data_IF_749607210821
#
_entry.id   IF_749607210821
#
_cell.length_a   1.000
_cell.length_b   1.000
_cell.length_c   1.000
_cell.angle_alpha   90.00
_cell.angle_beta   90.00
_cell.angle_gamma   90.00
#
_symmetry.space_group_name_H-M   'P 1'
#
loop_
_entity.id
_entity.type
_entity.pdbx_description
1 polymer ?
#
# COMPACT_ATOMS: atom_id res chain seq x y z
N UNK A 1 58.16 -12.41 -1.86
CA UNK A 1 57.84 -13.52 -1.43
C UNK A 1 57.61 -13.97 0.20
N UNK A 2 56.24 -13.36 0.58
CA UNK A 2 55.63 -13.84 1.69
C UNK A 2 54.04 -13.64 1.68
N UNK A 3 52.81 -14.63 1.70
CA UNK A 3 51.58 -14.44 1.49
C UNK A 3 50.61 -13.31 2.44
N UNK A 4 49.90 -12.58 1.46
CA UNK A 4 48.48 -12.23 2.41
C UNK A 4 47.91 -12.70 2.67
N UNK A 5 47.29 -13.18 4.22
CA UNK A 5 46.18 -13.59 4.85
C UNK A 5 45.27 -12.84 4.49
N UNK A 6 44.18 -13.66 3.75
CA UNK A 6 42.68 -13.00 3.43
C UNK A 6 42.17 -14.12 4.42
N UNK A 7 41.68 -12.97 5.61
CA UNK A 7 40.29 -13.68 6.37
C UNK A 7 39.24 -13.52 5.38
N UNK A 8 38.37 -15.47 5.39
CA UNK A 8 37.23 -15.39 5.40
C UNK A 8 36.20 -14.93 6.39
N UNK A 9 35.04 -13.76 5.73
CA UNK A 9 34.21 -13.94 6.77
C UNK A 9 33.21 -14.51 5.79
N UNK A 10 32.59 -15.57 7.10
CA UNK A 10 31.92 -16.44 6.86
C UNK A 10 30.29 -16.02 6.43
N UNK A 11 29.99 -16.31 4.94
CA UNK A 11 28.36 -15.95 4.91
C UNK A 11 27.43 -16.29 5.79
N UNK A 12 26.47 -15.39 5.81
CA UNK A 12 25.50 -15.68 6.14
C UNK A 12 24.72 -16.59 6.00
N UNK A 13 24.29 -17.92 6.70
CA UNK A 13 23.40 -18.41 6.29
C UNK A 13 21.95 -18.52 5.89
N UNK A 14 21.45 -18.84 5.24
CA UNK A 14 20.20 -18.68 4.50
C UNK A 14 19.35 -18.78 5.66
N UNK A 15 18.64 -18.87 6.31
CA UNK A 15 17.75 -19.39 7.50
C UNK A 15 16.92 -18.50 8.44
N UNK A 16 16.82 -16.92 8.24
CA UNK A 16 16.50 -16.30 8.51
C UNK A 16 15.20 -15.37 8.02
N UNK A 17 14.74 -15.98 6.72
CA UNK A 17 13.74 -15.02 5.85
C UNK A 17 12.02 -15.00 5.98
N UNK A 18 11.56 -15.38 7.67
CA UNK A 18 10.05 -15.04 7.78
C UNK A 18 10.57 -14.65 9.66
N UNK A 19 11.12 -13.29 9.15
CA UNK A 19 10.63 -13.09 11.31
C UNK A 19 9.67 -11.95 10.69
N UNK A 20 8.57 -11.37 11.57
CA UNK A 20 7.88 -10.44 11.52
C UNK A 20 8.42 -9.14 11.04
N UNK A 21 7.37 -8.88 10.42
CA UNK A 21 7.53 -7.55 9.70
C UNK A 21 7.82 -6.37 10.69
N UNK A 22 8.79 -5.40 10.61
CA UNK A 22 9.14 -4.39 11.38
C UNK A 22 10.12 -3.40 10.29
N UNK A 23 9.31 -1.97 10.48
CA UNK A 23 9.56 -0.99 10.28
C UNK A 23 11.15 -0.37 10.28
N UNK A 24 11.84 -0.17 9.13
CA UNK A 24 12.99 0.57 9.50
C UNK A 24 13.60 1.59 8.43
N UNK A 25 14.51 2.50 9.64
CA UNK A 25 14.59 4.09 9.27
C UNK A 25 16.08 3.42 8.31
N UNK A 26 16.51 4.11 7.39
CA UNK A 26 17.35 4.34 6.71
C UNK A 26 17.74 5.66 6.42
N UNK A 27 19.32 5.98 6.47
CA UNK A 27 20.00 7.26 6.76
C UNK A 27 21.10 7.29 5.50
N UNK A 28 21.80 8.47 4.94
CA UNK A 28 22.95 8.68 4.36
C UNK A 28 24.25 8.96 5.06
N UNK A 29 25.12 8.67 5.15
CA UNK A 29 25.91 9.32 5.38
C UNK A 29 26.96 10.46 4.37
N UNK A 30 27.12 11.38 4.97
CA UNK A 30 27.73 12.15 3.79
C UNK A 30 29.12 12.58 3.75
N UNK A 31 30.07 11.35 2.80
CA UNK A 31 31.21 10.70 3.34
C UNK A 31 31.17 9.98 1.79
N UNK A 32 32.87 10.19 1.73
CA UNK A 32 33.32 9.08 0.61
C UNK A 32 33.52 7.29 1.42
N UNK A 33 32.49 6.93 0.66
CA UNK A 33 31.50 6.02 0.69
C UNK A 33 30.16 5.36 1.68
N UNK A 34 29.63 5.25 0.44
CA UNK A 34 27.97 5.52 0.34
C UNK A 34 27.58 4.20 1.33
N UNK A 35 27.65 4.16 2.72
CA UNK A 35 26.98 3.43 3.59
C UNK A 35 25.56 3.65 3.99
N UNK A 36 24.88 2.48 3.88
CA UNK A 36 23.36 2.75 3.89
C UNK A 36 23.19 1.65 5.39
N UNK A 37 22.72 2.47 6.69
CA UNK A 37 22.24 2.24 7.73
C UNK A 37 21.52 1.92 8.20
N UNK A 38 20.29 0.70 9.05
CA UNK A 38 19.22 0.45 9.28
C UNK A 38 19.17 0.41 10.72
N UNK A 39 18.08 1.49 11.18
CA UNK A 39 17.79 1.00 12.71
C UNK A 39 16.47 0.87 12.41
N UNK A 40 16.11 -0.13 13.47
CA UNK A 40 14.64 -0.50 13.95
C UNK A 40 14.01 0.99 14.63
N UNK A 41 13.04 1.04 14.23
CA UNK A 41 12.37 2.51 15.36
C UNK A 41 11.02 1.82 15.83
N UNK A 42 10.39 0.56 16.41
CA UNK A 42 9.96 0.08 16.98
C UNK A 42 10.30 -1.72 17.72
N UNK A 43 9.88 -1.33 19.08
CA UNK A 43 10.06 -2.95 19.43
C UNK A 43 8.10 -3.89 19.43
N UNK A 44 7.53 -2.91 18.33
CA UNK A 44 6.28 -3.72 18.24
C UNK A 44 6.29 -3.76 16.92
N UNK A 45 5.84 -5.34 16.35
CA UNK A 45 5.74 -5.65 14.68
C UNK A 45 4.74 -4.28 14.06
N UNK A 46 5.31 -3.52 12.96
CA UNK A 46 5.00 -2.70 12.45
C UNK A 46 4.55 -2.80 10.96
N UNK A 47 3.63 -2.82 10.49
CA UNK A 47 3.53 -3.42 9.10
C UNK A 47 2.44 -2.08 8.00
N UNK A 48 2.71 -1.91 7.35
CA UNK A 48 1.70 -1.10 6.18
C UNK A 48 1.92 -0.23 6.35
N UNK A 49 3.36 0.03 6.49
CA UNK A 49 3.48 1.54 7.13
C UNK A 49 3.38 2.65 5.76
N UNK A 50 2.90 4.15 6.24
CA UNK A 50 1.98 5.21 5.14
C UNK A 50 2.47 6.15 5.86
N UNK A 51 3.00 7.15 4.69
CA UNK A 51 3.17 8.41 5.47
C UNK A 51 2.53 9.19 4.60
N UNK A 52 2.94 10.86 4.81
CA UNK A 52 1.90 11.91 3.34
C UNK A 52 2.49 11.32 2.34
N UNK A 53 1.83 11.62 1.20
CA UNK A 53 1.87 11.31 0.48
C UNK A 53 2.50 12.58 -0.52
N UNK A 54 2.55 14.03 -0.11
CA UNK A 54 3.26 14.82 -0.66
C UNK A 54 4.18 15.18 -0.09
N UNK A 55 4.71 14.16 1.07
CA UNK A 55 6.30 13.65 1.31
C UNK A 55 6.76 12.63 0.83
N UNK A 56 6.41 11.98 -0.41
CA UNK A 56 6.69 11.00 -1.00
C UNK A 56 8.32 11.24 -1.55
N UNK A 57 9.38 10.88 -1.71
CA UNK A 57 10.69 11.24 -1.83
C UNK A 57 11.69 12.38 -1.59
N UNK A 58 10.75 12.59 -0.19
CA UNK A 58 11.65 13.97 1.02
C UNK A 58 11.90 13.44 1.56
N UNK A 59 12.40 13.80 2.55
CA UNK A 59 13.14 13.43 4.34
C UNK A 59 11.73 13.52 4.70
N UNK A 60 11.02 12.31 5.53
CA UNK A 60 10.17 12.55 6.31
C UNK A 60 10.10 12.11 8.07
N UNK A 61 9.45 13.03 8.26
CA UNK A 61 9.54 12.76 10.22
C UNK A 61 8.59 11.83 10.36
N UNK A 62 7.66 12.18 10.16
CA UNK A 62 6.53 11.25 10.79
C UNK A 62 6.14 9.91 9.48
N UNK A 63 5.86 8.18 10.30
CA UNK A 63 5.28 7.15 9.65
C UNK A 63 4.26 6.60 10.64
N UNK A 64 2.83 6.43 9.76
CA UNK A 64 2.12 5.84 10.11
C UNK A 64 2.11 4.09 10.16
N UNK A 65 1.60 3.77 10.69
CA UNK A 65 1.55 1.93 10.41
C UNK A 65 0.64 1.27 11.43
N UNK A 66 0.10 0.06 11.04
CA UNK A 66 -0.47 -0.96 11.92
C UNK A 66 0.53 -1.85 12.70
N UNK A 67 -0.34 -1.80 13.89
CA UNK A 67 0.21 -3.02 15.00
C UNK A 67 -0.24 -4.32 14.37
N UNK A 68 0.76 -5.36 14.05
CA UNK A 68 0.61 -6.73 13.32
C UNK A 68 1.14 -7.45 14.83
N UNK A 69 0.11 -7.39 16.29
CA UNK A 69 0.29 -8.37 17.01
C UNK A 69 -1.23 -8.69 17.56
N UNK A 70 -1.33 -9.99 17.50
CA UNK A 70 -0.91 -10.94 16.65
C UNK A 70 -1.02 -11.30 15.27
N UNK A 71 -0.37 -11.35 14.32
CA UNK A 71 -0.41 -11.34 13.03
C UNK A 71 -1.28 -12.92 12.47
N UNK A 72 -2.24 -12.85 11.59
CA UNK A 72 -2.57 -11.90 10.58
C UNK A 72 -3.80 -10.41 11.01
N UNK A 73 -3.84 -10.47 12.48
CA UNK A 73 -5.14 -9.14 12.78
C UNK A 73 -4.24 -7.93 13.92
N UNK A 74 -4.68 -7.06 12.31
CA UNK A 74 -4.35 -5.57 13.23
C UNK A 74 -5.12 -5.60 14.31
N UNK A 75 -4.03 -4.96 15.23
CA UNK A 75 -4.71 -4.86 16.98
C UNK A 75 -4.83 -3.60 16.98
N UNK A 76 -4.12 -2.19 15.85
CA UNK A 76 -4.50 -0.98 16.15
C UNK A 76 -3.15 -0.02 14.95
N UNK A 77 -3.03 1.25 15.48
CA UNK A 77 -2.46 1.88 14.52
C UNK A 77 -1.63 2.93 15.21
N UNK A 78 -0.12 3.21 14.90
CA UNK A 78 0.66 4.11 15.81
C UNK A 78 1.09 4.93 14.41
N UNK A 79 1.73 6.14 15.11
CA UNK A 79 2.52 7.16 14.72
C UNK A 79 3.59 7.33 15.21
N UNK A 80 4.74 7.26 14.28
CA UNK A 80 6.47 6.92 14.79
C UNK A 80 6.94 8.30 14.28
N UNK A 81 8.05 8.79 14.94
CA UNK A 81 8.79 10.17 14.88
C UNK A 81 9.95 9.56 14.53
N UNK A 82 10.36 9.67 13.26
CA UNK A 82 12.17 8.67 13.05
C UNK A 82 13.02 10.22 13.09
N UNK A 83 13.04 11.99 13.72
CA UNK A 83 13.54 12.18 14.22
C UNK A 83 14.05 11.58 15.50
N UNK A 84 13.53 11.03 16.87
CA UNK A 84 14.04 10.22 17.45
C UNK A 84 15.07 8.66 16.89
N UNK A 85 14.94 8.58 15.94
CA UNK A 85 16.21 7.28 15.42
C UNK A 85 17.37 7.65 15.55
N UNK A 86 18.01 7.29 16.56
CA UNK A 86 19.25 7.18 17.02
C UNK A 86 19.88 5.87 17.11
N UNK A 87 21.38 5.59 16.85
CA UNK A 87 21.68 4.02 17.28
C UNK A 87 21.24 3.50 18.56
N UNK A 88 20.71 4.04 19.53
CA UNK A 88 20.39 3.47 20.62
C UNK A 88 18.68 3.30 21.37
N UNK A 89 18.27 4.36 20.32
CA UNK A 89 17.12 4.47 20.15
C UNK A 89 15.42 3.39 20.35
N UNK A 90 15.27 2.86 21.41
CA UNK A 90 14.37 1.20 21.50
C UNK A 90 12.75 1.52 19.97
N UNK A 91 12.47 3.03 20.69
CA UNK A 91 10.91 2.67 19.95
C UNK A 91 10.79 4.11 19.88
N UNK A 92 10.27 4.60 19.11
CA UNK A 92 9.98 5.90 18.07
C UNK A 92 8.51 6.45 18.14
N UNK A 93 7.75 5.68 18.45
CA UNK A 93 6.63 5.40 18.92
C UNK A 93 6.17 6.55 19.55
N UNK A 94 5.24 7.70 18.83
CA UNK A 94 5.09 9.09 19.58
C UNK A 94 3.43 9.24 19.76
N UNK A 95 2.61 8.23 19.09
CA UNK A 95 1.19 7.50 19.73
C UNK A 95 0.90 6.76 19.13
N UNK A 96 0.04 5.96 19.51
CA UNK A 96 -0.67 4.64 19.50
C UNK A 96 -2.23 4.70 20.15
N UNK A 97 -3.03 4.02 18.77
CA UNK A 97 -4.64 3.44 19.43
C UNK A 97 -4.47 2.00 18.94
N UNK A 98 -4.43 1.22 19.63
CA UNK A 98 -5.34 -0.10 20.00
C UNK A 98 -6.74 -0.44 19.96
N UNK A 99 -7.41 -1.08 19.54
CA UNK A 99 -8.90 -1.24 19.37
C UNK A 99 -9.18 -2.04 20.29
N UNK A 100 -8.47 -2.52 21.33
CA UNK A 100 -9.04 -3.33 22.22
C UNK A 100 -9.13 -4.88 21.91
N UNK A 101 -9.67 -5.53 22.96
CA UNK A 101 -9.99 -7.08 22.85
C UNK A 101 -11.15 -6.93 21.74
N UNK A 102 -10.36 -8.34 21.17
CA UNK A 102 -11.46 -8.86 19.71
C UNK A 102 -11.88 -7.63 19.17
N UNK A 103 -10.67 -6.71 19.08
CA UNK A 103 -11.36 -5.30 17.70
C UNK A 103 -10.14 -5.76 16.83
N UNK A 104 -10.19 -5.73 15.64
CA UNK A 104 -9.18 -5.75 14.51
C UNK A 104 -9.41 -5.38 13.22
N UNK A 105 -8.00 -4.58 12.96
CA UNK A 105 -8.45 -3.54 11.73
C UNK A 105 -7.68 -3.85 10.78
N UNK A 106 -7.72 -2.91 9.85
CA UNK A 106 -6.89 -3.03 8.43
C UNK A 106 -5.86 -1.96 8.34
N UNK A 107 -5.13 -1.72 7.30
CA UNK A 107 -4.22 -1.14 7.01
C UNK A 107 -4.69 0.62 7.25
N UNK A 108 -3.99 1.61 7.68
CA UNK A 108 -3.67 2.82 7.79
C UNK A 108 -3.69 3.24 6.75
N UNK A 109 -4.50 4.86 6.62
CA UNK A 109 -4.33 5.83 5.06
C UNK A 109 -4.32 7.27 5.75
N UNK A 110 -3.14 7.80 5.32
CA UNK A 110 -2.77 9.39 5.41
C UNK A 110 -3.76 10.23 4.61
N UNK A 111 -4.68 10.96 4.95
CA UNK A 111 -5.15 12.47 4.08
C UNK A 111 -4.91 13.25 4.85
N UNK A 112 -4.11 13.79 3.78
CA UNK A 112 -3.20 15.57 4.28
C UNK A 112 -5.09 16.51 4.24
N UNK A 113 -4.88 17.32 5.27
CA UNK A 113 -6.07 18.29 5.00
C UNK A 113 -6.27 18.97 4.23
N UNK A 114 -5.36 19.75 3.34
CA UNK A 114 -4.93 20.25 2.39
C UNK A 114 -3.99 19.56 1.69
N UNK A 115 -4.54 18.88 0.29
CA UNK A 115 -2.84 18.22 -0.19
C UNK A 115 -2.39 18.92 -0.88
N UNK A 116 -2.54 20.25 -1.52
CA UNK A 116 -2.24 20.96 -2.49
C UNK A 116 -1.72 22.31 -1.15
N UNK A 117 -1.18 22.24 -0.29
CA UNK A 117 -1.08 23.31 0.48
C UNK A 117 0.35 23.14 0.55
N UNK A 118 1.78 23.69 0.48
CA UNK A 118 3.16 23.79 0.76
C UNK A 118 3.14 24.17 1.99
N UNK A 119 2.54 24.79 2.69
CA UNK A 119 2.95 25.10 4.25
C UNK A 119 2.15 24.43 5.27
N UNK A 120 1.46 23.80 5.10
CA UNK A 120 1.07 22.18 5.99
C UNK A 120 2.26 21.62 6.33
N UNK A 121 2.19 21.37 7.39
CA UNK A 121 2.69 20.62 8.62
C UNK A 121 3.13 18.98 7.92
N UNK A 122 3.66 18.18 8.06
CA UNK A 122 3.91 16.84 7.50
C UNK A 122 2.33 16.02 8.03
N UNK A 123 2.49 16.28 9.42
CA UNK A 123 1.35 15.19 10.10
C UNK A 123 -0.08 16.13 9.91
N UNK A 124 0.02 17.78 9.38
CA UNK A 124 -1.49 18.08 9.10
C UNK A 124 -2.33 17.14 7.85
N UNK A 125 -3.24 16.27 8.79
CA UNK A 125 -4.20 15.58 8.14
C UNK A 125 -5.03 14.93 8.98
N UNK A 126 -5.21 13.64 8.39
CA UNK A 126 -6.28 12.59 8.94
C UNK A 126 -5.80 11.56 8.75
N UNK A 127 -5.57 10.54 10.12
CA UNK A 127 -4.86 8.87 9.44
C UNK A 127 -6.48 8.71 9.30
N UNK A 128 -6.95 7.47 8.50
CA UNK A 128 -8.52 6.69 8.05
C UNK A 128 -7.97 5.40 7.89
N UNK A 129 -8.54 4.84 8.72
CA UNK A 129 -8.72 2.85 8.97
C UNK A 129 -10.06 2.75 8.90
N UNK A 130 -10.00 1.21 9.10
CA UNK A 130 -11.30 0.49 9.63
C UNK A 130 -11.06 -0.33 10.66
N UNK A 131 -11.90 -0.80 11.76
CA UNK A 131 -11.92 -1.80 12.74
C UNK A 131 -13.22 -2.45 12.81
N UNK A 132 -13.07 -3.88 13.08
CA UNK A 132 -14.32 -5.15 12.83
C UNK A 132 -13.93 -5.55 14.56
N UNK A 133 -15.65 -5.35 15.48
CA UNK A 133 -15.31 -6.40 16.60
C UNK A 133 -16.41 -7.53 16.10
N UNK A 134 -14.71 -8.78 16.36
CA UNK A 134 -15.86 -10.32 16.19
C UNK A 134 -16.59 -10.65 17.49
N UNK A 135 -16.85 -9.94 18.74
CA UNK A 135 -17.37 -10.04 19.62
C UNK A 135 -19.23 -10.05 19.18
N UNK A 136 -19.08 -8.92 18.68
CA UNK A 136 -20.65 -7.64 18.50
C UNK A 136 -20.78 -7.35 17.11
N UNK A 137 -19.63 -8.07 16.07
CA UNK A 137 -20.02 -8.39 14.50
C UNK A 137 -20.19 -6.57 14.01
N UNK A 138 -20.05 -5.78 14.70
CA UNK A 138 -19.58 -4.60 14.31
C UNK A 138 -18.60 -3.89 13.22
N UNK A 139 -18.09 -3.38 12.41
CA UNK A 139 -17.72 -2.76 11.39
C UNK A 139 -17.80 -1.12 12.09
N UNK A 140 -16.54 -0.59 11.96
CA UNK A 140 -15.66 1.00 12.37
C UNK A 140 -14.93 1.71 11.47
N UNK A 141 -15.72 2.86 11.16
CA UNK A 141 -14.67 3.09 10.25
C UNK A 141 -14.38 4.65 11.27
N UNK A 142 -12.67 4.97 11.24
CA UNK A 142 -12.22 5.56 11.67
C UNK A 142 -11.09 6.52 11.26
N UNK A 143 -11.98 8.05 11.57
CA UNK A 143 -11.02 9.21 11.34
C UNK A 143 -10.77 9.81 12.25
N UNK A 144 -8.76 9.72 12.16
CA UNK A 144 -8.33 10.39 13.31
C UNK A 144 -7.62 11.69 12.84
N UNK A 145 -7.22 12.61 13.51
CA UNK A 145 -6.83 13.67 13.70
C UNK A 145 -5.01 12.82 13.68
N UNK A 146 -5.04 12.12 14.88
CA UNK A 146 -3.28 11.50 15.38
C UNK A 146 -4.32 10.56 15.98
N UNK A 147 -3.58 9.25 16.29
CA UNK A 147 -3.99 7.91 16.83
C UNK A 147 -4.59 8.59 18.34
N UNK A 148 -3.71 9.29 18.72
CA UNK A 148 -4.78 10.17 20.21
C UNK A 148 -6.20 10.30 20.07
N UNK A 149 -6.45 11.24 19.12
CA UNK A 149 -7.73 12.00 18.83
C UNK A 149 -8.68 11.72 17.46
N UNK A 150 -9.30 10.41 18.32
CA UNK A 150 -10.31 10.59 17.12
C UNK A 150 -11.48 11.78 17.22
N UNK A 151 -11.91 12.19 15.97
CA UNK A 151 -12.12 12.74 15.14
C UNK A 151 -14.11 12.25 14.84
N UNK A 152 -13.95 11.02 14.24
CA UNK A 152 -15.54 10.92 13.52
C UNK A 152 -15.56 8.89 13.73
N UNK A 153 -16.09 8.51 14.04
CA UNK A 153 -17.02 6.90 13.66
C UNK A 153 -18.00 7.00 13.61
N UNK A 154 -17.48 5.90 12.36
CA UNK A 154 -18.84 5.37 11.23
C UNK A 154 -19.13 4.16 11.43
N UNK A 155 -19.86 3.94 12.08
CA UNK A 155 -21.02 2.04 12.51
C UNK A 155 -20.92 1.61 10.79
N UNK A 156 -20.56 0.30 10.80
CA UNK A 156 -20.70 -0.17 9.27
C UNK A 156 -21.27 -1.39 9.84
N UNK A 157 -22.65 -2.07 9.78
CA UNK A 157 -23.12 -3.08 9.40
C UNK A 157 -22.31 -4.26 8.10
N UNK A 158 -22.62 -5.16 8.69
CA UNK A 158 -21.60 -6.63 8.00
C UNK A 158 -22.32 -7.94 8.24
N UNK A 159 -22.51 -8.24 6.87
CA UNK A 159 -23.22 -9.45 6.65
C UNK A 159 -22.22 -10.34 6.71
N UNK A 160 -22.00 -11.21 7.55
CA UNK A 160 -21.04 -12.79 7.58
C UNK A 160 -20.25 -12.94 6.42
N UNK A 161 -18.89 -13.25 6.88
CA UNK A 161 -18.15 -13.85 5.96
C UNK A 161 -18.09 -14.32 4.76
N UNK A 162 -16.67 -13.42 3.65
CA UNK A 162 -16.58 -13.34 2.33
C UNK A 162 -15.25 -14.27 2.04
N UNK A 163 -15.20 -15.50 1.73
CA UNK A 163 -14.26 -16.44 1.47
C UNK A 163 -13.55 -15.73 0.98
N UNK A 164 -13.42 -15.07 -0.31
CA UNK A 164 -12.65 -14.55 -1.22
C UNK A 164 -12.25 -13.25 -1.29
N UNK A 165 -11.36 -12.42 -1.43
CA UNK A 165 -11.14 -11.23 -1.29
C UNK A 165 -12.23 -10.23 -2.77
N UNK A 166 -13.22 -9.31 -1.96
CA UNK A 166 -14.30 -9.09 -2.87
C UNK A 166 -13.39 -7.35 -2.59
N UNK A 167 -13.91 -6.85 -3.64
CA UNK A 167 -13.89 -5.33 -4.36
C UNK A 167 -15.31 -5.04 -4.34
N UNK A 168 -15.59 -3.88 -3.07
CA UNK A 168 -16.67 -3.64 -2.57
C UNK A 168 -16.76 -2.06 -2.85
N UNK A 169 -18.03 -1.25 -3.32
CA UNK A 169 -18.45 0.02 -2.73
C UNK A 169 -19.03 0.36 -1.23
N UNK A 170 -18.99 0.50 -1.28
CA UNK A 170 -19.62 1.10 0.38
C UNK A 170 -20.05 2.70 -0.03
N UNK A 171 -21.40 2.74 0.15
CA UNK A 171 -21.95 4.21 -0.07
C UNK A 171 -23.05 4.50 1.19
N UNK A 172 -22.73 5.58 2.14
CA UNK A 172 -23.39 5.74 3.15
C UNK A 172 -24.52 7.37 3.07
N UNK A 173 -25.39 7.50 3.58
CA UNK A 173 -26.00 8.58 3.49
C UNK A 173 -26.06 8.94 4.80
N UNK A 174 -25.63 10.78 4.75
CA UNK A 174 -25.25 11.05 6.42
C UNK A 174 -26.71 12.02 6.87
N UNK A 175 -28.01 11.82 5.98
CA UNK A 175 -29.22 12.23 6.91
C UNK A 175 -29.52 11.23 7.91
N UNK A 176 -30.90 12.01 8.32
CA UNK A 176 -31.28 11.43 9.38
C UNK A 176 -31.53 9.73 9.37
N UNK A 177 -31.44 9.22 8.32
CA UNK A 177 -31.66 7.74 8.17
C UNK A 177 -30.09 7.57 7.77
N UNK A 178 -29.62 6.87 8.86
CA UNK A 178 -28.06 6.04 8.51
C UNK A 178 -28.16 4.72 7.83
N UNK A 179 -28.13 4.99 7.00
CA UNK A 179 -28.04 3.32 5.91
C UNK A 179 -26.87 3.53 5.08
N UNK A 180 -26.51 2.33 5.05
CA UNK A 180 -24.90 2.03 4.67
C UNK A 180 -25.63 1.36 3.10
N UNK A 181 -25.39 1.38 1.51
CA UNK A 181 -25.36 0.42 1.01
C UNK A 181 -23.69 0.43 0.37
N UNK A 182 -24.04 -1.29 0.07
CA UNK A 182 -22.55 -2.49 -0.65
C UNK A 182 -23.01 -2.71 -1.55
N UNK A 183 -22.07 -2.02 -2.71
CA UNK A 183 -22.17 -3.10 -3.81
C UNK A 183 -20.76 -3.80 -4.44
N UNK A 184 -21.07 -5.38 -4.57
CA UNK A 184 -18.73 -5.92 -5.22
C UNK A 184 -19.80 -5.00 -6.54
N UNK A 185 -18.19 -4.94 -6.84
CA UNK A 185 -17.55 -4.33 -8.14
C UNK A 185 -17.15 -5.22 -9.32
N UNK A 186 -16.67 -6.90 -8.75
CA UNK A 186 -15.92 -7.89 -9.47
C UNK A 186 -16.68 -8.89 -8.83
N UNK A 187 -16.30 -9.81 -10.15
CA UNK A 187 -16.33 -11.48 -9.38
C UNK A 187 -15.09 -11.99 -9.22
N UNK A 188 -14.51 -11.28 -9.61
CA UNK A 188 -13.02 -11.85 -9.65
C UNK A 188 -12.11 -11.36 -7.96
N UNK A 189 -11.74 -12.27 -7.30
CA UNK A 189 -10.52 -11.98 -6.18
C UNK A 189 -9.92 -11.42 -6.67
N UNK A 190 -10.00 -10.03 -6.09
CA UNK A 190 -9.55 -8.41 -6.48
C UNK A 190 -8.62 -8.16 -5.10
N UNK A 191 -7.03 -7.71 -5.25
CA UNK A 191 -5.98 -7.51 -4.55
C UNK A 191 -5.15 -6.36 -4.38
N UNK A 192 -4.61 -5.59 -3.91
CA UNK A 192 -3.64 -4.73 -4.11
C UNK A 192 -3.94 -3.24 -4.98
N UNK A 193 -5.16 -2.73 -4.44
CA UNK A 193 -6.04 -1.69 -5.74
C UNK A 193 -5.05 -0.50 -5.58
N UNK A 194 -5.00 0.21 -6.98
CA UNK A 194 -4.31 1.39 -7.02
C UNK A 194 -5.51 2.09 -8.22
N UNK A 195 -4.87 3.27 -7.79
CA UNK A 195 -5.80 4.42 -8.47
C UNK A 195 -4.48 5.66 -8.74
N UNK A 196 -5.43 6.63 -9.48
CA UNK A 196 -5.07 7.50 -9.89
C UNK A 196 -4.48 8.14 -8.73
N UNK A 197 -3.24 8.81 -8.37
CA UNK A 197 -2.59 9.46 -6.88
C UNK A 197 -3.43 10.57 -6.99
N UNK A 198 -3.42 11.28 -8.04
CA UNK A 198 -4.37 12.65 -8.09
C UNK A 198 -5.53 12.70 -7.67
N UNK A 199 -6.56 11.56 -7.78
CA UNK A 199 -7.65 11.11 -7.27
C UNK A 199 -8.01 10.55 -5.94
N UNK A 200 -7.10 10.29 -5.28
CA UNK A 200 -7.13 10.17 -3.53
C UNK A 200 -7.81 11.02 -2.68
N UNK A 201 -8.74 10.20 -2.32
CA UNK A 201 -9.92 11.28 -1.72
C UNK A 201 -11.03 12.01 -2.29
N UNK A 202 -10.50 12.03 -3.63
CA UNK A 202 -11.56 12.66 -4.42
C UNK A 202 -12.58 11.43 -5.36
N UNK A 203 -13.79 11.64 -5.72
CA UNK A 203 -14.24 10.78 -6.99
C UNK A 203 -13.97 10.39 -8.03
N UNK A 204 -13.45 9.21 -7.83
CA UNK A 204 -12.90 8.20 -8.94
C UNK A 204 -13.48 7.65 -9.51
N UNK A 205 -13.13 7.23 -11.29
CA UNK A 205 -14.26 6.17 -11.83
C UNK A 205 -13.16 4.95 -12.08
N UNK A 206 -11.94 4.79 -11.79
CA UNK A 206 -11.36 3.28 -12.17
C UNK A 206 -10.51 3.37 -11.03
N UNK A 207 -10.27 2.16 -10.72
CA UNK A 207 -9.45 1.27 -10.21
C UNK A 207 -8.77 0.22 -10.67
N UNK A 208 -7.55 0.07 -10.70
CA UNK A 208 -6.62 -1.01 -10.94
C UNK A 208 -6.35 -2.13 -10.11
N UNK A 209 -6.44 -3.28 -10.31
CA UNK A 209 -6.49 -4.15 -9.07
C UNK A 209 -5.50 -5.76 -9.32
N UNK A 210 -5.07 -5.75 -8.72
CA UNK A 210 -4.22 -7.68 -8.55
C UNK A 210 -5.32 -8.23 -8.95
N UNK A 211 -5.00 -9.34 -9.88
CA UNK A 211 -6.21 -10.88 -9.45
C UNK A 211 -5.15 -11.85 -9.00
N UNK A 212 -6.31 -11.76 -7.60
CA UNK A 212 -5.59 -12.83 -6.72
C UNK A 212 -5.78 -14.34 -6.95
N UNK A 213 -5.49 -14.94 -7.72
CA UNK A 213 -5.11 -16.42 -8.13
C UNK A 213 -4.17 -17.50 -8.73
N UNK A 214 -3.63 -18.32 -8.48
CA UNK A 214 -3.98 -19.13 -7.13
C UNK A 214 -4.25 -18.31 -5.46
N UNK A 215 -4.32 -18.79 -4.73
CA UNK A 215 -3.53 -18.20 -3.24
C UNK A 215 -2.95 -17.98 -3.07
N UNK A 216 -2.22 -16.65 -2.42
CA UNK A 216 -1.43 -15.61 -2.28
C UNK A 216 -0.36 -15.77 -3.57
N UNK A 217 -0.93 -15.64 -4.68
CA UNK A 217 -0.59 -15.17 -6.27
C UNK A 217 -1.09 -14.24 -7.20
N UNK A 218 -0.63 -13.24 -7.74
CA UNK A 218 -1.25 -12.20 -8.58
C UNK A 218 -0.82 -13.13 -9.98
N UNK A 219 -2.02 -13.43 -10.58
CA UNK A 219 -2.12 -13.75 -12.28
C UNK A 219 -1.95 -13.00 -12.41
N UNK A 220 -2.45 -11.45 -12.64
CA UNK A 220 -3.00 -10.89 -13.37
C UNK A 220 -3.28 -9.06 -12.71
N UNK A 221 -3.56 -8.16 -13.63
CA UNK A 221 -4.33 -7.21 -13.22
C UNK A 221 -5.70 -7.03 -14.31
N UNK A 222 -6.63 -6.12 -13.27
CA UNK A 222 -7.64 -5.64 -13.98
C UNK A 222 -8.37 -4.18 -14.42
N UNK A 223 -8.78 -3.92 -14.90
CA UNK A 223 -9.36 -2.06 -14.70
C UNK A 223 -10.66 -2.13 -14.26
N UNK A 224 -11.26 -1.51 -13.51
CA UNK A 224 -12.38 -1.75 -12.76
C UNK A 224 -13.00 -0.41 -13.38
N UNK A 225 -14.47 0.04 -13.53
CA UNK A 225 -14.84 1.25 -14.11
C UNK A 225 -16.21 1.23 -12.71
N UNK A 226 -15.84 2.08 -12.17
CA UNK A 226 -16.72 2.52 -11.16
C UNK A 226 -18.08 2.95 -11.42
N UNK A 227 -18.28 3.76 -12.37
CA UNK A 227 -19.67 4.12 -13.19
C UNK A 227 -20.20 3.58 -13.30
N UNK A 228 -20.17 2.39 -13.82
CA UNK A 228 -20.99 1.30 -13.84
C UNK A 228 -21.89 0.35 -13.14
N UNK A 229 -20.85 0.86 -11.63
CA UNK A 229 -21.83 0.35 -10.48
C UNK A 229 -23.53 0.55 -10.02
N UNK A 230 -24.00 -0.20 -11.11
CA UNK A 230 -25.47 -0.27 -10.68
C UNK A 230 -26.09 -0.83 -9.76
N UNK A 231 -27.35 -0.88 -9.01
CA UNK A 231 -27.86 -1.92 -8.66
C UNK A 231 -28.18 -3.03 -8.73
N UNK A 232 -27.82 -3.47 -10.11
CA UNK A 232 -28.17 -5.25 -10.88
C UNK A 232 -26.81 -5.73 -11.56
N UNK A 233 -25.86 -4.73 -12.18
CA UNK A 233 -24.34 -5.23 -12.29
C UNK A 233 -23.04 -5.45 -11.06
N UNK A 234 -23.10 -6.59 -11.03
CA UNK A 234 -22.08 -6.94 -9.89
C UNK A 234 -20.42 -6.75 -10.47
N UNK A 235 -20.61 -6.77 -11.75
CA UNK A 235 -19.10 -6.74 -12.80
C UNK A 235 -19.01 -5.37 -13.41
N UNK A 236 -17.72 -4.95 -13.21
CA UNK A 236 -17.67 -3.59 -13.30
C UNK A 236 -16.48 -3.39 -14.04
N UNK A 237 -15.62 -4.70 -14.19
CA UNK A 237 -14.47 -5.15 -14.78
C UNK A 237 -14.50 -4.52 -16.64
N UNK A 238 -13.80 -3.58 -16.92
CA UNK A 238 -13.61 -3.34 -17.97
C UNK A 238 -12.02 -3.38 -18.94
N UNK A 239 -11.32 -3.37 -18.00
CA UNK A 239 -9.97 -4.31 -18.95
C UNK A 239 -9.59 -5.39 -17.78
N UNK A 240 -8.63 -6.05 -18.96
CA UNK A 240 -7.60 -7.20 -17.85
C UNK A 240 -6.81 -7.90 -18.88
N UNK A 241 -5.48 -8.33 -18.22
CA UNK A 241 -4.16 -8.86 -18.50
C UNK A 241 -4.06 -9.67 -17.51
N UNK A 242 -4.48 -11.24 -18.29
CA UNK A 242 -3.12 -12.41 -17.36
C UNK A 242 -2.07 -12.39 -17.83
N UNK A 243 -1.41 -12.98 -16.92
CA UNK A 243 0.32 -12.79 -17.00
C UNK A 243 0.74 -14.60 -17.45
N UNK A 244 -0.37 -15.39 -17.81
CA UNK A 244 -0.07 -16.68 -17.76
C UNK A 244 0.19 -17.89 -17.26
N UNK A 245 0.36 -19.24 -17.39
CA UNK A 245 0.34 -19.99 -16.40
C UNK A 245 2.10 -19.53 -16.30
N UNK A 246 2.08 -20.22 -14.74
CA UNK A 246 3.10 -20.09 -13.76
C UNK A 246 4.28 -18.74 -14.22
N UNK A 247 3.38 -17.89 -14.84
CA UNK A 247 3.64 -16.04 -14.28
C UNK A 247 3.01 -15.69 -13.22
N UNK A 248 3.46 -14.37 -12.33
CA UNK A 248 3.12 -14.07 -11.33
C UNK A 248 3.25 -12.67 -10.94
N UNK A 249 2.80 -11.87 -10.76
CA UNK A 249 3.05 -10.59 -10.64
C UNK A 249 3.06 -10.12 -9.06
N UNK A 250 3.14 -8.91 -8.41
CA UNK A 250 2.53 -7.88 -7.42
C UNK A 250 1.75 -7.25 -7.48
N UNK A 251 1.88 -5.83 -6.35
CA UNK A 251 0.94 -4.58 -6.59
C UNK A 251 1.03 -3.99 -8.15
N UNK A 252 -0.28 -3.83 -8.73
CA UNK A 252 -0.30 -2.81 -10.10
C UNK A 252 -0.02 -1.25 -9.56
N UNK A 253 1.00 -0.77 -10.00
CA UNK A 253 0.91 0.57 -9.55
C UNK A 253 0.96 2.03 -10.75
N UNK A 254 -0.20 2.56 -10.81
CA UNK A 254 -0.66 3.55 -11.56
C UNK A 254 0.40 5.33 -11.55
N UNK A 255 0.79 5.59 -12.78
CA UNK A 255 1.50 6.46 -13.18
C UNK A 255 0.62 7.29 -14.38
N UNK A 256 0.51 8.67 -13.86
CA UNK A 256 -0.09 9.35 -14.64
C UNK A 256 0.92 9.63 -15.69
N UNK A 257 0.50 9.76 -16.85
CA UNK A 257 1.31 10.14 -17.96
C UNK A 257 2.01 11.75 -18.10
N UNK A 258 0.93 12.96 -17.50
CA UNK A 258 1.28 13.96 -17.37
C UNK A 258 0.72 14.00 -15.77
N UNK A 259 1.68 13.86 -15.02
CA UNK A 259 1.07 14.41 -13.28
C UNK A 259 0.28 15.72 -12.96
N UNK A 260 0.91 16.53 -13.31
CA UNK A 260 0.76 17.87 -13.50
C UNK A 260 -0.37 18.77 -14.61
N UNK A 261 -1.14 17.53 -15.17
CA UNK A 261 -1.86 18.17 -16.10
C UNK A 261 -3.41 18.03 -15.48
N UNK A 262 -3.95 19.03 -15.11
CA UNK A 262 -5.66 18.74 -14.71
C UNK A 262 -6.63 18.65 -15.64
N UNK A 263 -6.24 18.15 -16.64
CA UNK A 263 -7.23 18.38 -18.56
C UNK A 263 -7.23 16.98 -18.82
N UNK A 264 -5.61 16.25 -18.25
CA UNK A 264 -5.73 14.67 -18.96
C UNK A 264 -6.96 13.77 -17.91
N UNK A 265 -7.52 12.85 -18.82
CA UNK A 265 -8.15 11.88 -18.33
C UNK A 265 -8.27 11.09 -17.24
N UNK A 266 -8.59 10.42 -16.47
CA UNK A 266 -8.22 9.86 -15.05
C UNK A 266 -7.21 8.84 -15.46
N UNK A 267 -7.34 7.91 -16.13
CA UNK A 267 -6.97 6.89 -16.67
C UNK A 267 -5.61 6.89 -18.10
N UNK A 268 -5.65 8.33 -18.22
CA UNK A 268 -4.34 8.53 -18.87
C UNK A 268 -3.02 8.33 -18.54
N UNK A 269 -2.13 7.28 -18.74
CA UNK A 269 -1.42 6.31 -18.01
C UNK A 269 -0.66 5.21 -17.80
N UNK A 270 0.09 5.06 -17.05
CA UNK A 270 0.47 3.65 -17.70
C UNK A 270 0.50 2.76 -16.25
N UNK A 271 0.33 1.55 -16.21
CA UNK A 271 0.39 0.46 -15.11
C UNK A 271 1.32 -0.29 -15.37
N UNK A 272 2.34 -0.02 -13.80
CA UNK A 272 3.98 -0.39 -13.77
C UNK A 272 3.63 -1.96 -12.55
N UNK A 273 4.09 -3.23 -12.90
CA UNK A 273 4.20 -3.59 -12.18
C UNK A 273 5.68 -5.01 -12.56
N UNK A 274 5.78 -5.66 -11.54
CA UNK A 274 6.61 -7.02 -11.26
C UNK A 274 5.97 -8.10 -11.93
N UNK A 275 6.59 -9.01 -12.90
CA UNK A 275 6.51 -10.26 -12.96
C UNK A 275 7.25 -11.30 -12.98
N UNK A 276 7.11 -12.37 -12.36
CA UNK A 276 7.97 -13.08 -12.12
C UNK A 276 7.61 -14.90 -13.23
N UNK A 277 8.44 -14.95 -13.66
CA UNK A 277 7.81 -16.56 -14.92
C UNK A 277 8.25 -17.69 -13.81
N UNK A 278 7.92 -18.32 -13.25
CA UNK A 278 8.65 -19.65 -12.36
C UNK A 278 8.70 -20.90 -13.38
N UNK A 279 8.36 -20.70 -14.86
CA UNK A 279 8.84 -21.73 -15.70
C UNK A 279 10.27 -21.64 -15.82
N UNK A 280 10.84 -20.00 -16.06
CA UNK A 280 11.41 -19.84 -16.38
C UNK A 280 12.89 -18.79 -15.45
N UNK A 281 12.08 -18.52 -14.44
CA UNK A 281 12.95 -18.17 -13.40
C UNK A 281 13.76 -16.74 -13.53
N UNK A 282 12.79 -16.08 -15.07
CA UNK A 282 12.53 -14.64 -15.00
C UNK A 282 12.21 -13.76 -14.36
N UNK A 283 12.38 -12.46 -14.18
CA UNK A 283 11.51 -11.64 -13.69
C UNK A 283 11.59 -10.26 -14.47
N UNK A 284 10.64 -9.42 -14.85
CA UNK A 284 10.07 -8.87 -15.95
C UNK A 284 9.62 -7.39 -15.17
N UNK A 285 9.93 -6.12 -15.50
CA UNK A 285 9.24 -5.17 -15.01
C UNK A 285 8.41 -4.50 -16.15
N UNK A 286 6.78 -4.43 -16.28
CA UNK A 286 6.09 -4.60 -17.21
C UNK A 286 5.40 -3.07 -17.26
N UNK A 287 5.33 -2.37 -18.20
CA UNK A 287 4.58 -1.02 -18.28
C UNK A 287 3.81 -1.41 -19.34
N UNK A 288 2.57 -1.23 -18.66
CA UNK A 288 1.13 -1.63 -19.60
C UNK A 288 0.44 0.05 -19.75
N UNK A 289 -0.39 0.24 -20.78
CA UNK A 289 -1.19 1.20 -21.42
C UNK A 289 -2.50 1.13 -20.17
N UNK A 290 -2.79 2.27 -19.47
CA UNK A 290 -3.75 2.07 -18.23
C UNK A 290 -5.31 2.58 -19.58
N UNK A 291 -5.19 3.14 -20.12
CA UNK A 291 -6.55 2.99 -20.85
C UNK A 291 -6.76 2.29 -21.90
N UNK A 292 -6.00 1.24 -22.05
CA UNK A 292 -5.79 0.21 -23.52
C UNK A 292 -7.18 -0.73 -22.29
N UNK A 293 -8.07 -1.52 -23.72
CA UNK A 293 -9.05 -2.48 -22.57
C UNK A 293 -8.55 -3.69 -22.48
N UNK A 294 -7.70 -4.20 -23.53
CA UNK A 294 -6.76 -4.95 -22.29
C UNK A 294 -5.67 -5.24 -21.78
N UNK A 295 -5.28 -3.85 -21.06
CA UNK A 295 -4.05 -3.59 -20.86
C UNK A 295 -2.60 -4.00 -21.16
N UNK A 296 -2.74 -3.29 -22.51
CA UNK A 296 -1.66 -4.27 -23.39
C UNK A 296 -0.28 -3.47 -23.05
N UNK A 297 0.39 -4.29 -23.03
CA UNK A 297 2.08 -3.92 -22.65
C UNK A 297 2.94 -3.25 -23.49
N UNK A 298 3.23 -2.64 -23.50
CA UNK A 298 4.01 -1.27 -24.18
C UNK A 298 5.74 -1.69 -24.08
N UNK A 299 5.66 -2.13 -22.67
CA UNK A 299 7.34 -2.05 -22.42
C UNK A 299 7.05 -3.73 -21.72
N UNK A 300 8.57 -4.10 -21.71
CA UNK A 300 9.09 -5.52 -20.60
C UNK A 300 10.16 -5.49 -20.23
N UNK A 301 10.77 -5.17 -19.39
CA UNK A 301 12.23 -4.39 -18.57
C UNK A 301 12.74 -6.01 -18.25
N UNK A 302 13.76 -7.19 -18.85
CA UNK A 302 14.08 -8.17 -18.47
C UNK A 302 14.51 -7.35 -17.38
N UNK A 303 14.82 -8.18 -16.03
CA UNK A 303 15.35 -8.55 -14.99
C UNK A 303 16.84 -8.96 -14.45
N UNK A 304 18.15 -8.59 -14.65
CA UNK A 304 19.31 -9.07 -14.40
C UNK A 304 19.00 -10.11 -12.88
N UNK A 305 18.10 -10.20 -11.79
CA UNK A 305 18.01 -11.12 -10.95
C UNK A 305 16.17 -11.10 -10.84
N UNK A 306 16.57 -12.30 -9.95
CA UNK A 306 14.37 -12.51 -9.45
C UNK A 306 14.23 -11.57 -8.55
N UNK A 307 13.31 -10.32 -9.05
CA UNK A 307 12.18 -9.66 -7.72
C UNK A 307 11.70 -10.64 -6.65
N UNK A 308 11.41 -11.04 -5.85
CA UNK A 308 10.45 -11.94 -4.60
C UNK A 308 9.51 -11.28 -4.90
N UNK A 309 8.15 -11.69 -4.34
CA UNK A 309 7.02 -11.77 -4.13
C UNK A 309 7.19 -10.97 -3.02
N UNK A 310 6.86 -9.23 -3.52
CA UNK A 310 6.69 -8.22 -1.98
C UNK A 310 4.90 -7.64 -2.03
N UNK A 311 5.63 -6.76 -0.82
CA UNK A 311 3.94 -5.79 -1.21
C UNK A 311 3.87 -4.46 -1.46
N UNK A 312 3.97 -3.53 -0.61
CA UNK A 312 3.64 -1.83 -1.07
C UNK A 312 4.57 -1.39 -2.06
N UNK A 313 4.42 -0.81 -3.16
CA UNK A 313 5.43 -0.50 -4.17
C UNK A 313 5.41 0.99 -3.96
N UNK A 314 6.17 2.60 -4.59
CA UNK A 314 5.96 3.42 -4.64
C UNK A 314 6.70 3.92 -5.66
N UNK A 315 6.09 4.94 -7.06
CA UNK A 315 6.66 5.31 -7.53
C UNK A 315 7.21 6.93 -7.11
N UNK A 316 8.57 7.35 -7.53
CA UNK A 316 8.69 8.57 -7.24
C UNK A 316 9.67 9.28 -8.59
N UNK A 317 8.77 10.50 -8.86
CA UNK A 317 9.48 10.63 -10.12
C UNK A 317 10.65 11.59 -9.80
N UNK A 318 11.41 11.73 -11.08
CA UNK A 318 12.90 12.39 -11.18
C UNK A 318 13.07 13.46 -10.45
N UNK A 319 11.95 14.44 -10.94
CA UNK A 319 11.39 16.16 -10.05
C UNK A 319 11.67 16.15 -8.52
N UNK A 320 11.44 14.59 -7.61
CA UNK A 320 11.21 14.75 -6.57
C UNK A 320 12.74 13.99 -6.15
N UNK A 321 13.10 13.54 -6.69
CA UNK A 321 14.54 12.78 -6.14
C UNK A 321 15.63 13.86 -6.01
N UNK A 322 15.63 14.89 -7.24
CA UNK A 322 16.34 16.16 -6.84
C UNK A 322 16.61 17.16 -5.77
N UNK A 323 15.36 16.79 -4.53
CA UNK A 323 14.95 17.35 -3.26
C UNK A 323 15.72 16.39 -2.27
N UNK A 324 16.23 15.41 -2.37
CA UNK A 324 16.91 14.03 -1.12
C UNK A 324 18.51 14.48 -1.26
#
# INVERSE_FOLDING_TARGET
MRPRSRSLEKGLSDNEAAGLGNVHYSGHGVGAGKSVKRHPVSTTSLEFAVINSAYVGKKNRYVYAAVGDPMPKIAGVVKVDLSLSTANSGDCTVARRLYGPSCYGGEPCFVAREPDNPAAEEDDGYLVTYMHNENTEESKFLVMQNPLLLKFLLLLSYPKECPMASMESLCRNLTWEKSVTRRSTSTASLQFAAINQAYVIKKNRYVYAAVGAPMRKIAGVVKVDLSLSTATSGECTVARRLYGSGCYGGEPFFVAREPDNPAAEEDDGYLITYMHNENTEESKFLVMDAKSPTLEILAAVKLPQRVPYGFHGIFVPESHLGKL
#
